data_IF_982123469591
#
_entry.id   IF_982123469591
#
_cell.length_a   1.000
_cell.length_b   1.000
_cell.length_c   1.000
_cell.angle_alpha   90.00
_cell.angle_beta   90.00
_cell.angle_gamma   90.00
#
_symmetry.space_group_name_H-M   'P 1'
#
loop_
_entity.id
_entity.type
_entity.pdbx_description
1 polymer ?
#
# COMPACT_ATOMS: atom_id res chain seq x y z
N UNK A 1 -43.06 -2.98 3.02
CA UNK A 1 -41.54 -2.96 3.45
C UNK A 1 -40.87 -1.29 2.77
N UNK A 2 -40.59 -0.43 3.81
CA UNK A 2 -39.85 0.90 3.12
C UNK A 2 -38.35 0.16 2.33
N UNK A 3 -38.32 0.71 1.40
CA UNK A 3 -37.01 0.36 0.45
C UNK A 3 -35.60 0.71 1.59
N UNK A 4 -34.94 -0.37 2.09
CA UNK A 4 -33.90 0.56 2.65
C UNK A 4 -32.60 1.50 1.85
N UNK A 5 -32.67 2.81 2.26
CA UNK A 5 -32.12 3.74 1.77
C UNK A 5 -29.95 3.10 1.06
N UNK A 6 -30.19 2.96 0.52
CA UNK A 6 -28.73 2.42 0.14
C UNK A 6 -27.88 3.29 0.77
N UNK A 7 -27.05 2.69 1.32
CA UNK A 7 -25.51 3.28 2.59
C UNK A 7 -25.10 4.00 1.50
N UNK A 8 -24.41 5.22 2.18
CA UNK A 8 -23.76 6.21 1.58
C UNK A 8 -22.65 5.71 0.91
N UNK A 9 -21.83 6.08 -0.30
CA UNK A 9 -20.64 5.45 -0.04
C UNK A 9 -19.61 6.47 0.69
N UNK A 10 -18.81 5.48 1.46
CA UNK A 10 -17.63 6.57 2.66
C UNK A 10 -16.77 5.87 2.62
N UNK A 11 -15.81 6.26 3.32
CA UNK A 11 -14.27 5.71 3.44
C UNK A 11 -14.40 4.69 4.53
N UNK A 12 -14.03 3.89 4.74
CA UNK A 12 -14.20 2.64 5.57
C UNK A 12 -12.78 2.20 6.27
N UNK A 13 -11.83 2.58 5.48
CA UNK A 13 -10.84 2.63 6.47
C UNK A 13 -9.35 3.16 5.92
N UNK A 14 -8.35 3.57 6.81
CA UNK A 14 -7.48 3.69 6.28
C UNK A 14 -6.14 3.66 6.38
N UNK A 15 -4.95 3.40 5.80
CA UNK A 15 -4.27 2.49 6.31
C UNK A 15 -2.44 3.32 5.31
N UNK A 16 -1.72 3.49 6.26
CA UNK A 16 -0.59 4.12 5.56
C UNK A 16 0.54 3.28 5.53
N UNK A 17 1.78 3.33 5.84
CA UNK A 17 2.66 2.15 5.54
C UNK A 17 4.20 2.74 5.46
N UNK A 18 4.38 3.09 6.76
CA UNK A 18 5.98 3.85 6.85
C UNK A 18 7.05 3.00 6.00
N UNK A 19 6.85 1.79 6.81
CA UNK A 19 8.09 1.09 5.81
C UNK A 19 7.67 -0.09 4.89
N UNK A 20 8.12 0.51 4.01
CA UNK A 20 7.65 -0.52 2.55
C UNK A 20 7.83 -1.95 2.80
N UNK A 21 6.82 -3.07 2.90
CA UNK A 21 6.85 -4.48 3.55
C UNK A 21 6.56 -4.82 4.59
N UNK A 22 6.47 -3.48 5.33
CA UNK A 22 6.62 -3.86 7.07
C UNK A 22 4.80 -3.46 7.32
N UNK A 23 4.23 -3.99 8.62
CA UNK A 23 2.94 -3.92 8.79
C UNK A 23 2.24 -2.61 8.32
N UNK A 24 1.00 -2.02 8.06
CA UNK A 24 0.48 -1.00 7.77
C UNK A 24 -0.26 -0.23 9.14
N UNK A 25 -0.22 1.06 9.37
CA UNK A 25 -0.71 1.62 10.57
C UNK A 25 -2.26 2.40 9.47
N UNK A 26 -3.06 2.09 10.58
CA UNK A 26 -4.54 2.28 10.75
C UNK A 26 -4.79 3.49 11.12
N UNK A 27 -5.49 4.88 10.95
CA UNK A 27 -5.72 6.15 11.27
C UNK A 27 -7.37 6.20 10.92
N UNK A 28 -7.76 6.95 11.92
CA UNK A 28 -9.45 7.55 11.43
C UNK A 28 -9.06 8.59 10.53
N UNK A 29 -8.31 9.56 10.47
CA UNK A 29 -7.76 10.82 9.81
C UNK A 29 -6.54 10.63 9.50
N UNK A 30 -6.20 10.86 8.30
CA UNK A 30 -4.91 10.99 7.11
C UNK A 30 -5.01 12.40 6.92
N UNK A 31 -3.46 12.94 6.83
CA UNK A 31 -3.08 14.26 5.83
C UNK A 31 -2.80 13.62 4.44
N UNK A 32 -3.40 13.66 3.32
CA UNK A 32 -2.55 13.55 2.19
C UNK A 32 -2.03 14.88 1.30
N UNK A 33 -0.72 14.00 1.36
CA UNK A 33 0.44 14.75 0.33
C UNK A 33 0.65 14.52 -1.52
N UNK A 34 1.41 15.19 -1.81
CA UNK A 34 1.48 14.89 -3.28
C UNK A 34 1.98 13.41 -3.20
N UNK A 35 3.11 12.56 -2.54
CA UNK A 35 3.51 11.71 -2.73
C UNK A 35 2.48 10.27 -1.68
N UNK A 36 0.89 10.44 -1.49
CA UNK A 36 -0.17 9.87 -0.65
C UNK A 36 -0.46 10.60 0.49
N UNK A 37 -0.65 9.31 1.77
CA UNK A 37 -0.54 9.38 2.51
C UNK A 37 0.57 9.89 3.29
N UNK A 38 0.51 10.87 4.36
CA UNK A 38 1.40 11.04 4.72
C UNK A 38 2.21 9.98 5.35
N UNK A 39 3.76 10.03 5.66
CA UNK A 39 4.58 8.89 5.90
C UNK A 39 4.60 7.60 5.14
N UNK A 40 3.66 7.44 4.08
CA UNK A 40 3.70 6.34 3.53
C UNK A 40 4.82 5.82 2.44
N UNK A 41 5.12 5.02 2.91
CA UNK A 41 7.01 4.55 1.90
C UNK A 41 7.66 5.05 2.05
N UNK A 42 7.71 6.07 3.25
CA UNK A 42 8.86 6.89 3.62
C UNK A 42 10.53 6.33 4.00
N UNK A 43 9.98 5.37 4.14
CA UNK A 43 11.20 3.94 4.47
C UNK A 43 11.03 2.92 3.66
N UNK A 44 12.22 2.74 3.38
CA UNK A 44 12.43 0.38 2.77
C UNK A 44 13.82 0.35 3.46
N UNK A 45 13.55 -1.01 3.58
CA UNK A 45 14.66 -1.99 3.98
C UNK A 45 15.46 -2.46 2.94
N UNK A 46 16.55 -2.64 2.63
CA UNK A 46 17.52 -2.98 1.80
C UNK A 46 18.74 -3.75 1.98
N UNK A 47 19.26 -4.87 1.36
CA UNK A 47 20.22 -5.46 1.45
C UNK A 47 21.59 -4.32 1.79
N UNK A 48 22.22 -4.70 2.47
CA UNK A 48 23.44 -3.96 2.99
C UNK A 48 24.33 -4.09 2.27
N UNK A 49 24.65 -5.00 0.96
CA UNK A 49 25.82 -5.54 -0.09
C UNK A 49 25.50 -4.60 -1.09
N UNK A 50 24.52 -4.38 -1.71
CA UNK A 50 23.75 -3.65 -3.10
C UNK A 50 22.51 -3.10 -3.28
N UNK A 51 21.61 -2.53 -2.04
CA UNK A 51 21.14 -1.56 -1.60
C UNK A 51 19.73 -2.31 -2.85
N UNK A 52 19.47 -3.26 -2.81
CA UNK A 52 18.33 -3.77 -3.07
C UNK A 52 17.52 -4.18 -2.17
N UNK A 53 16.39 -3.74 -2.24
CA UNK A 53 14.70 -3.61 -1.87
C UNK A 53 14.45 -4.87 -1.36
N UNK A 54 14.32 -5.07 -0.22
CA UNK A 54 13.87 -6.59 0.89
C UNK A 54 12.43 -6.24 0.79
N UNK A 55 11.88 -7.42 -0.23
CA UNK A 55 10.59 -7.22 -0.42
C UNK A 55 9.54 -8.49 0.39
N UNK A 56 8.34 -8.86 0.76
CA UNK A 56 7.58 -9.55 1.42
C UNK A 56 7.67 -11.05 0.21
N UNK A 57 8.03 -10.53 -1.00
CA UNK A 57 8.09 -12.08 -1.47
C UNK A 57 9.33 -13.02 -1.39
N UNK A 58 10.33 -12.16 -0.77
CA UNK A 58 11.94 -13.15 -0.18
C UNK A 58 11.82 -13.17 1.14
N UNK A 59 11.18 -11.96 2.03
CA UNK A 59 11.53 -12.00 3.50
C UNK A 59 9.91 -11.75 3.66
N UNK A 60 8.96 -12.92 3.50
CA UNK A 60 7.44 -12.29 4.14
C UNK A 60 7.32 -12.00 5.84
N UNK A 61 8.29 -12.67 7.07
CA UNK A 61 8.46 -11.83 7.94
C UNK A 61 8.42 -10.21 8.09
N UNK A 62 8.84 -9.84 6.75
CA UNK A 62 8.34 -8.53 6.77
C UNK A 62 6.78 -8.40 7.25
N UNK A 63 6.05 -8.26 6.65
CA UNK A 63 4.44 -8.10 7.05
C UNK A 63 4.28 -8.38 8.75
N UNK A 64 5.16 -8.78 9.45
CA UNK A 64 4.82 -8.46 11.09
C UNK A 64 5.32 -7.17 11.86
N UNK A 65 6.44 -6.60 11.10
CA UNK A 65 7.25 -5.78 11.62
C UNK A 65 6.40 -4.43 11.77
N UNK A 66 5.58 -4.27 13.46
CA UNK A 66 4.80 -3.32 13.53
C UNK A 66 6.12 -1.57 13.49
N UNK A 67 5.12 -0.82 12.94
CA UNK A 67 6.01 0.50 12.68
C UNK A 67 5.15 1.81 13.65
N UNK A 68 5.38 2.35 13.84
CA UNK A 68 5.17 3.18 14.92
C UNK A 68 5.42 4.53 14.42
N UNK A 69 5.21 5.49 14.21
CA UNK A 69 5.78 6.86 13.27
C UNK A 69 5.82 8.00 14.71
N UNK A 70 6.26 8.64 15.31
CA UNK A 70 6.27 9.34 16.72
C UNK A 70 6.83 10.70 16.43
N UNK A 71 6.01 11.94 16.77
CA UNK A 71 6.75 13.26 16.76
C UNK A 71 6.99 13.84 15.49
N UNK A 72 5.73 13.75 14.91
CA UNK A 72 5.92 14.18 13.76
C UNK A 72 6.63 13.37 12.51
N UNK A 73 6.92 12.44 12.62
CA UNK A 73 7.96 11.52 12.08
C UNK A 73 9.09 11.86 12.09
N UNK A 74 9.79 12.71 13.50
CA UNK A 74 10.97 12.99 13.89
C UNK A 74 11.74 11.48 14.76
N UNK A 75 10.64 10.72 15.33
CA UNK A 75 11.11 9.28 15.78
C UNK A 75 10.52 7.68 15.26
N UNK A 76 11.02 7.07 15.20
CA UNK A 76 10.22 5.39 14.00
C UNK A 76 9.79 4.55 15.77
N UNK A 77 8.92 3.95 15.93
CA UNK A 77 9.45 2.74 17.01
C UNK A 77 8.87 1.36 15.86
N UNK A 78 9.87 0.61 16.14
CA UNK A 78 9.87 -0.98 15.07
C UNK A 78 9.60 -1.72 16.29
N UNK A 79 8.88 -2.64 16.07
CA UNK A 79 8.81 -3.83 17.05
C UNK A 79 8.55 -5.20 15.89
N UNK A 80 8.68 -6.20 16.78
CA UNK A 80 8.99 -7.66 16.08
C UNK A 80 8.96 -9.12 17.01
N UNK A 81 8.12 -9.86 16.61
CA UNK A 81 7.75 -11.18 17.51
C UNK A 81 9.39 -11.82 17.00
N UNK A 82 10.19 -12.19 18.75
CA UNK A 82 11.45 -12.31 18.88
C UNK A 82 12.85 -11.29 18.26
N UNK A 83 12.00 -10.10 18.07
CA UNK A 83 13.42 -9.50 17.72
C UNK A 83 13.33 -8.18 18.64
N UNK A 84 12.29 -8.00 20.02
CA UNK A 84 12.29 -6.73 20.62
C UNK A 84 11.44 -5.93 20.16
N UNK A 85 11.86 -4.44 20.26
CA UNK A 85 11.64 -3.40 20.45
C UNK A 85 12.46 -2.13 19.97
N UNK A 86 12.48 -1.26 19.07
CA UNK A 86 13.92 -0.43 18.71
C UNK A 86 12.77 0.89 18.79
N UNK A 87 13.58 1.45 19.08
CA UNK A 87 13.00 3.47 19.02
C UNK A 87 14.51 3.80 18.16
N UNK A 88 14.26 4.71 17.48
CA UNK A 88 15.31 5.35 16.72
C UNK A 88 14.87 6.82 16.32
N UNK A 89 15.91 7.80 16.76
CA UNK A 89 15.91 9.62 15.67
C UNK A 89 15.62 8.95 14.41
N UNK A 90 14.60 9.75 13.57
CA UNK A 90 14.81 10.22 12.19
C UNK A 90 16.23 10.77 11.73
N UNK A 91 16.69 10.20 11.32
CA UNK A 91 17.90 11.20 10.21
C UNK A 91 17.11 11.19 8.65
N UNK A 92 16.84 12.53 9.08
CA UNK A 92 16.29 13.10 7.48
C UNK A 92 17.53 13.60 6.54
N UNK A 93 18.75 13.83 7.24
CA UNK A 93 19.81 13.64 6.32
C UNK A 93 20.85 13.03 6.34
N UNK A 94 22.13 12.33 5.76
CA UNK A 94 23.40 11.66 6.43
C UNK A 94 24.24 10.89 5.43
N UNK A 95 24.20 9.84 5.94
CA UNK A 95 25.13 8.71 4.52
C UNK A 95 24.31 8.71 3.77
N UNK A 96 24.23 8.32 2.01
CA UNK A 96 23.61 8.34 1.16
C UNK A 96 24.28 6.72 0.81
N UNK A 97 22.78 6.07 0.34
CA UNK A 97 23.30 4.93 -0.37
C UNK A 97 22.71 4.72 -1.74
N UNK A 98 23.06 4.21 -2.82
CA UNK A 98 22.61 3.70 -3.60
C UNK A 98 21.25 2.74 -3.52
N UNK A 99 20.22 2.67 -3.83
CA UNK A 99 19.10 1.77 -3.89
C UNK A 99 18.56 1.59 -4.83
N UNK A 100 17.74 0.48 -5.00
CA UNK A 100 17.04 -0.19 -6.14
C UNK A 100 15.77 -0.83 -5.98
N UNK A 101 15.22 -0.74 -6.98
CA UNK A 101 13.60 -1.36 -6.43
C UNK A 101 13.29 -2.24 -7.75
N UNK A 102 12.91 -3.52 -7.75
CA UNK A 102 13.20 -4.94 -8.30
C UNK A 102 13.95 -4.25 -9.20
N UNK A 103 15.51 -4.12 -8.90
CA UNK A 103 16.40 -4.46 -9.99
C UNK A 103 16.30 -2.94 -11.22
N UNK A 104 15.60 -1.93 -10.70
CA UNK A 104 15.53 -0.42 -11.05
C UNK A 104 16.42 0.54 -10.17
N UNK A 105 17.67 1.13 -10.68
CA UNK A 105 17.94 2.00 -9.98
C UNK A 105 16.70 2.87 -9.06
N UNK A 106 16.66 3.80 -8.46
CA UNK A 106 16.07 4.76 -7.30
C UNK A 106 17.01 6.18 -6.90
N UNK A 107 18.35 5.50 -7.49
CA UNK A 107 19.26 7.19 -6.50
C UNK A 107 19.26 6.65 -5.33
N UNK A 108 20.09 7.80 -4.72
CA UNK A 108 20.35 7.57 -3.50
C UNK A 108 19.12 8.02 -2.20
N UNK A 109 19.30 7.07 -1.34
CA UNK A 109 18.47 6.98 -0.25
C UNK A 109 19.50 7.72 1.15
N UNK A 110 18.93 8.24 2.49
CA UNK A 110 19.52 8.32 3.80
C UNK A 110 19.50 7.03 4.57
N UNK A 111 20.68 6.97 4.69
CA UNK A 111 20.44 5.95 5.72
C UNK A 111 20.19 5.49 7.36
N UNK A 112 19.41 5.02 8.15
CA UNK A 112 19.03 5.41 9.21
C UNK A 112 19.57 5.00 9.88
N UNK A 113 21.39 4.34 9.87
CA UNK A 113 22.55 4.03 11.39
C UNK A 113 22.27 2.61 11.62
N UNK A 114 23.43 2.34 12.50
CA UNK A 114 23.70 1.10 12.66
C UNK A 114 22.91 0.46 13.09
N UNK A 115 21.71 1.29 14.28
CA UNK A 115 21.17 0.46 15.31
C UNK A 115 19.71 0.00 14.64
N UNK A 116 19.29 0.70 13.61
CA UNK A 116 18.04 -0.05 12.51
C UNK A 116 19.22 -0.84 11.76
N UNK A 117 19.67 -0.75 11.07
CA UNK A 117 20.65 -2.07 10.23
C UNK A 117 20.96 -3.58 11.33
N UNK A 118 21.18 -3.35 12.61
CA UNK A 118 21.57 -4.37 13.36
C UNK A 118 19.97 -4.74 13.87
N UNK A 119 19.17 -4.40 14.08
CA UNK A 119 17.80 -4.54 14.28
C UNK A 119 17.35 -5.60 13.14
N UNK A 120 17.15 -4.92 12.00
CA UNK A 120 16.49 -5.73 11.04
C UNK A 120 17.24 -6.93 10.24
N UNK A 121 18.86 -6.58 10.48
CA UNK A 121 19.72 -7.90 9.96
C UNK A 121 19.44 -9.02 11.07
N UNK A 122 19.35 -8.65 12.26
CA UNK A 122 19.17 -9.67 13.20
C UNK A 122 17.90 -10.41 12.61
N UNK A 123 16.69 -9.52 12.99
CA UNK A 123 15.39 -10.26 12.45
C UNK A 123 15.23 -10.94 11.35
N UNK A 124 15.68 -10.11 10.49
CA UNK A 124 15.89 -11.27 9.20
C UNK A 124 16.74 -11.97 8.64
N UNK A 125 17.96 -12.27 9.28
CA UNK A 125 19.15 -13.16 9.31
C UNK A 125 19.78 -13.10 8.02
N UNK A 126 20.07 -11.68 7.66
CA UNK A 126 20.81 -11.75 6.41
C UNK A 126 21.23 -10.11 6.67
N UNK A 127 22.50 -9.11 6.35
CA UNK A 127 22.94 -8.29 6.46
C UNK A 127 21.64 -6.95 5.70
N UNK A 128 20.88 -5.94 6.45
CA UNK A 128 20.20 -5.19 6.19
C UNK A 128 20.57 -3.80 6.36
N UNK A 129 19.64 -2.49 5.39
CA UNK A 129 20.48 -1.41 6.34
C UNK A 129 18.63 -0.99 5.75
N UNK A 130 17.78 0.27 6.88
CA UNK A 130 17.04 1.12 6.65
C UNK A 130 17.30 2.37 6.23
N UNK A 131 16.55 2.44 5.23
CA UNK A 131 17.32 3.84 4.76
C UNK A 131 15.48 4.55 4.41
N UNK A 132 15.91 5.79 4.25
CA UNK A 132 14.45 6.59 3.79
C UNK A 132 14.99 7.38 2.47
N UNK A 133 13.63 8.06 1.76
CA UNK A 133 13.64 9.00 1.02
C UNK A 133 14.29 10.45 1.54
N UNK A 134 15.25 10.57 0.78
CA UNK A 134 15.91 11.80 0.83
C UNK A 134 14.97 13.19 0.81
N UNK A 135 15.78 14.54 1.48
CA UNK A 135 14.96 15.85 1.14
C UNK A 135 15.33 15.80 -0.75
N UNK A 136 13.98 16.82 -1.08
CA UNK A 136 14.10 17.16 -2.96
C UNK A 136 13.73 15.23 -3.75
N UNK A 137 13.84 14.17 -3.04
CA UNK A 137 12.91 13.36 -3.59
C UNK A 137 12.65 13.45 -4.49
N UNK A 138 11.97 13.00 -5.95
CA UNK A 138 11.30 13.25 -6.84
C UNK A 138 11.16 12.18 -7.85
N UNK A 139 9.94 11.84 -7.57
CA UNK A 139 10.09 10.42 -8.69
C UNK A 139 8.07 10.23 -9.00
N UNK A 140 8.33 10.31 -10.30
CA UNK A 140 7.18 10.10 -10.95
C UNK A 140 6.55 8.92 -11.36
N UNK A 141 5.06 8.92 -11.08
CA UNK A 141 4.57 7.09 -10.98
C UNK A 141 4.32 7.31 -12.38
N UNK A 142 2.94 6.66 -13.04
CA UNK A 142 2.91 5.83 -14.31
C UNK A 142 1.71 6.41 -14.47
N UNK A 143 0.43 6.37 -15.31
CA UNK A 143 -0.86 5.72 -15.78
C UNK A 143 -1.43 7.02 -16.77
N UNK A 144 -2.92 6.77 -15.74
CA UNK A 144 -3.64 8.41 -16.86
C UNK A 144 -3.07 9.47 -15.84
N UNK A 145 -2.80 9.54 -14.51
CA UNK A 145 -2.69 10.34 -13.66
C UNK A 145 -1.18 10.14 -13.09
N UNK A 146 0.08 10.21 -13.26
CA UNK A 146 1.02 9.55 -12.79
C UNK A 146 1.08 9.82 -11.28
N UNK A 147 1.42 10.86 -10.94
CA UNK A 147 1.55 11.97 -9.60
C UNK A 147 3.04 11.36 -9.32
N UNK A 148 3.17 12.08 -8.24
CA UNK A 148 4.15 11.95 -7.40
C UNK A 148 4.39 10.18 -6.30
N UNK A 149 5.36 9.66 -6.03
CA UNK A 149 5.71 8.68 -4.99
C UNK A 149 6.77 8.60 -4.66
N UNK A 150 6.73 8.66 -3.06
CA UNK A 150 8.18 7.80 -2.35
C UNK A 150 8.73 6.03 -2.49
N UNK A 151 8.90 5.59 -2.13
CA UNK A 151 9.18 4.27 -2.32
C UNK A 151 7.98 2.89 -2.60
N UNK A 152 6.47 3.33 -3.15
CA UNK A 152 5.60 2.71 -3.43
C UNK A 152 6.33 1.95 -4.51
N UNK A 153 5.68 0.55 -5.10
CA UNK A 153 6.32 0.60 -6.75
C UNK A 153 6.18 1.36 -7.63
N UNK A 154 4.90 1.86 -7.68
CA UNK A 154 4.59 3.02 -9.14
C UNK A 154 3.79 4.37 -8.43
N UNK A 155 3.08 3.64 -7.71
CA UNK A 155 1.58 5.30 -7.38
C UNK A 155 1.63 5.05 -6.22
N UNK A 156 1.58 6.74 -5.55
CA UNK A 156 1.03 7.51 -4.02
C UNK A 156 0.24 6.23 -3.73
N UNK A 157 -1.19 5.91 -3.88
CA UNK A 157 -2.53 5.34 -3.24
C UNK A 157 -2.92 3.96 -3.74
N UNK A 158 -3.39 2.84 -3.16
CA UNK A 158 -4.21 2.25 -3.82
C UNK A 158 -6.00 2.32 -2.67
N UNK A 159 -6.55 2.10 -3.75
CA UNK A 159 -7.48 2.66 -3.05
C UNK A 159 -8.79 1.18 -3.69
N UNK A 160 -9.18 0.10 -2.74
CA UNK A 160 -10.15 -1.07 -3.02
C UNK A 160 -11.32 -0.72 -2.28
N UNK A 161 -12.66 -1.48 -2.77
CA UNK A 161 -13.77 -1.63 -1.98
C UNK A 161 -14.28 -3.00 -1.59
N UNK A 162 -14.92 -2.58 -0.21
CA UNK A 162 -15.58 -4.56 0.24
C UNK A 162 -16.07 -5.00 -0.84
N UNK A 163 -17.11 -3.97 -1.28
CA UNK A 163 -17.28 -5.08 -2.32
C UNK A 163 -16.55 -6.22 -3.14
N UNK A 164 -15.27 -5.50 -3.79
CA UNK A 164 -14.36 -6.33 -4.64
C UNK A 164 -13.78 -7.11 -3.93
N UNK A 165 -13.82 -7.04 -1.90
CA UNK A 165 -13.47 -8.43 -1.50
C UNK A 165 -14.00 -9.43 -1.56
N UNK A 166 -15.31 -9.05 -0.86
CA UNK A 166 -16.54 -9.57 -0.76
C UNK A 166 -17.21 -10.40 -2.04
N UNK A 167 -16.69 -10.21 -3.51
CA UNK A 167 -17.11 -10.77 -4.65
C UNK A 167 -16.20 -11.69 -4.96
N UNK A 168 -14.60 -11.50 -4.02
CA UNK A 168 -13.47 -12.48 -4.37
C UNK A 168 -13.58 -13.80 -3.34
N UNK A 169 -13.90 -13.29 -2.19
CA UNK A 169 -14.44 -14.30 -1.03
C UNK A 169 -14.97 -15.00 -1.32
N UNK A 170 -16.71 -14.59 -1.74
CA UNK A 170 -17.12 -15.29 -2.19
C UNK A 170 -17.17 -16.64 -3.45
N UNK A 171 -16.01 -15.96 -4.33
CA UNK A 171 -15.59 -16.99 -5.30
C UNK A 171 -14.38 -17.91 -4.75
N UNK A 172 -13.68 -17.52 -3.69
CA UNK A 172 -12.69 -18.76 -3.11
C UNK A 172 -13.41 -19.42 -2.21
N UNK A 173 -14.62 -19.37 -1.06
CA UNK A 173 -15.51 -19.96 -0.41
C UNK A 173 -16.37 -20.94 -1.33
N UNK A 174 -16.45 -20.80 -2.77
CA UNK A 174 -17.07 -21.56 -4.03
C UNK A 174 -16.45 -22.50 -4.05
N UNK A 175 -14.49 -22.22 -3.94
CA UNK A 175 -13.33 -23.11 -4.65
C UNK A 175 -13.43 -24.01 -2.95
N UNK A 176 -13.86 -23.73 -2.03
CA UNK A 176 -13.66 -24.89 -0.92
C UNK A 176 -11.94 -23.86 -0.17
N UNK A 177 -12.02 -22.91 -0.48
CA UNK A 177 -10.49 -22.27 0.77
C UNK A 177 -11.09 -21.22 1.51
N UNK A 178 -10.50 -20.47 2.23
CA UNK A 178 -11.08 -19.82 3.24
C UNK A 178 -10.66 -18.61 2.66
N UNK A 179 -11.72 -17.58 3.28
CA UNK A 179 -11.68 -15.79 2.79
C UNK A 179 -10.49 -15.74 3.39
N UNK A 180 -10.04 -14.34 2.61
CA UNK A 180 -8.79 -14.04 2.53
C UNK A 180 -9.24 -12.36 3.43
N UNK A 181 -8.64 -11.45 4.36
CA UNK A 181 -8.51 -10.62 4.72
C UNK A 181 -8.10 -9.00 3.72
N UNK A 182 -8.69 -8.06 3.95
CA UNK A 182 -8.21 -6.85 3.19
C UNK A 182 -6.98 -6.27 2.90
N UNK A 183 -6.15 -6.09 4.08
CA UNK A 183 -4.97 -6.41 4.26
C UNK A 183 -3.81 -6.98 3.06
N UNK A 184 -4.10 -8.31 3.11
CA UNK A 184 -3.43 -8.95 2.05
C UNK A 184 -3.37 -8.25 1.10
N UNK A 185 -3.77 -7.20 0.41
CA UNK A 185 -3.55 -6.11 -0.80
C UNK A 185 -2.92 -5.05 -0.34
N UNK A 186 -2.78 -4.75 0.67
CA UNK A 186 -2.18 -3.65 1.47
C UNK A 186 -2.71 -2.63 0.85
N UNK A 187 -3.93 -1.66 0.88
CA UNK A 187 -4.56 -0.66 0.16
C UNK A 187 -4.49 -0.03 1.29
N UNK A 188 -4.65 1.74 0.90
CA UNK A 188 -4.18 2.80 1.86
C UNK A 188 -5.78 3.02 2.31
N UNK A 189 -6.91 3.11 0.79
CA UNK A 189 -8.09 3.58 1.40
C UNK A 189 -9.20 2.45 0.44
N UNK A 190 -10.09 2.00 2.07
CA UNK A 190 -10.68 1.10 1.66
C UNK A 190 -12.03 1.71 1.74
N UNK A 191 -13.19 1.67 0.66
CA UNK A 191 -14.57 2.04 0.46
C UNK A 191 -15.54 1.29 0.58
N UNK A 192 -16.43 1.52 1.15
CA UNK A 192 -17.51 0.65 1.43
C UNK A 192 -18.99 1.74 0.63
N UNK A 193 -19.98 0.72 0.24
CA UNK A 193 -21.17 1.22 -0.01
C UNK A 193 -21.36 1.43 -1.41
N UNK A 194 -20.31 1.06 -2.55
CA UNK A 194 -20.40 1.17 -3.74
C UNK A 194 -21.28 -0.49 -3.74
N UNK A 195 -22.51 -0.59 -4.79
CA UNK A 195 -23.40 -1.72 -4.82
C UNK A 195 -22.93 -2.58 -5.44
N UNK A 196 -21.60 -2.76 -6.68
CA UNK A 196 -21.17 -3.66 -7.97
C UNK A 196 -19.36 -3.90 -7.04
N UNK A 197 -18.82 -4.84 -7.28
CA UNK A 197 -17.79 -5.39 -6.95
C UNK A 197 -16.74 -4.36 -8.51
N UNK A 198 -15.31 -4.22 -8.05
CA UNK A 198 -14.27 -3.46 -8.96
C UNK A 198 -14.65 -2.11 -9.23
N UNK A 199 -16.04 -1.71 -8.93
CA UNK A 199 -16.45 0.07 -9.12
C UNK A 199 -15.15 0.67 -9.05
N UNK A 200 -14.27 0.30 -7.71
CA UNK A 200 -13.28 1.31 -7.75
C UNK A 200 -12.10 1.35 -9.01
N UNK A 201 -12.35 0.10 -10.29
CA UNK A 201 -11.60 0.57 -11.16
C UNK A 201 -12.33 1.76 -12.34
N UNK A 202 -13.86 2.27 -12.33
CA UNK A 202 -14.09 2.74 -13.37
C UNK A 202 -13.83 4.50 -12.75
N UNK A 203 -14.15 4.78 -11.54
CA UNK A 203 -13.43 6.04 -11.89
C UNK A 203 -12.53 6.73 -12.07
N UNK A 204 -12.67 7.94 -12.56
CA UNK A 204 -11.74 8.71 -13.20
C UNK A 204 -11.13 9.72 -12.48
N UNK A 205 -11.82 10.54 -11.53
CA UNK A 205 -11.49 11.47 -10.71
C UNK A 205 -12.89 11.33 -9.55
N UNK A 206 -12.28 11.79 -7.71
CA UNK A 206 -13.04 11.56 -6.74
C UNK A 206 -12.79 12.22 -5.89
N UNK A 207 -13.67 12.88 -5.00
CA UNK A 207 -12.95 13.74 -3.81
C UNK A 207 -13.28 12.81 -2.66
N UNK A 208 -12.52 12.99 -1.97
CA UNK A 208 -12.44 12.08 0.06
C UNK A 208 -11.99 13.57 0.84
N UNK A 209 -12.79 13.84 1.38
CA UNK A 209 -13.03 14.78 2.63
C UNK A 209 -12.14 16.14 1.87
N UNK A 210 -11.08 16.63 2.00
CA UNK A 210 -10.64 17.91 1.23
C UNK A 210 -9.57 17.38 0.49
N UNK A 211 -9.08 16.41 0.07
CA UNK A 211 -8.37 15.79 -0.89
C UNK A 211 -9.09 15.61 -2.38
N UNK A 212 -8.15 15.15 -3.59
CA UNK A 212 -8.91 14.77 -4.58
C UNK A 212 -7.98 13.77 -5.39
N UNK A 213 -8.06 13.10 -5.69
CA UNK A 213 -7.65 11.62 -6.29
C UNK A 213 -7.89 11.22 -7.88
N UNK A 214 -7.01 11.29 -8.52
CA UNK A 214 -7.22 11.02 -10.22
C UNK A 214 -6.32 9.48 -10.17
N UNK A 215 -7.49 8.83 -11.00
CA UNK A 215 -7.72 7.12 -11.32
C UNK A 215 -5.94 7.09 -11.93
N UNK A 216 -4.89 6.17 -12.06
CA UNK A 216 -3.47 6.22 -12.36
C UNK A 216 -3.41 4.70 -13.47
N UNK A 217 -4.34 3.28 -12.54
CA UNK A 217 -3.78 2.35 -13.26
C UNK A 217 -4.97 1.16 -11.59
N UNK A 218 -5.36 0.01 -13.03
CA UNK A 218 -5.68 -1.04 -12.35
C UNK A 218 -4.44 -1.60 -11.43
N UNK A 219 -4.60 -2.24 -10.11
CA UNK A 219 -3.03 -2.51 -9.29
C UNK A 219 -3.18 -4.13 -10.04
N UNK A 220 -1.90 -4.29 -10.76
CA UNK A 220 -1.36 -5.20 -11.00
C UNK A 220 -0.84 -5.94 -9.56
N UNK A 221 -0.88 -7.64 -9.11
CA UNK A 221 -0.82 -8.06 -8.24
C UNK A 221 0.28 -9.21 -7.98
N UNK A 222 1.57 -9.21 -7.49
CA UNK A 222 2.75 -10.08 -7.28
C UNK A 222 2.47 -11.12 -6.63
N UNK A 223 3.40 -11.62 -6.13
CA UNK A 223 2.89 -12.54 -4.85
C UNK A 223 2.89 -12.31 -3.36
N UNK A 224 2.87 -11.07 -3.14
CA UNK A 224 2.86 -10.51 -1.85
C UNK A 224 1.58 -10.65 -1.47
N UNK A 225 0.27 -10.90 -2.02
CA UNK A 225 -1.47 -11.22 -1.29
C UNK A 225 -0.98 -12.72 -0.76
N UNK A 226 -0.35 -13.61 -1.26
CA UNK A 226 0.02 -14.67 -0.56
C UNK A 226 0.46 -14.59 0.67
N UNK A 227 0.77 -13.92 1.45
CA UNK A 227 1.58 -13.97 2.20
C UNK A 227 0.57 -13.12 3.74
N UNK A 228 0.74 -13.86 4.64
CA UNK A 228 -0.48 -13.60 5.87
C UNK A 228 0.21 -12.53 6.05
N UNK A 229 -0.27 -11.71 6.29
CA UNK A 229 -0.20 -10.34 7.14
C UNK A 229 0.14 -10.31 9.13
N UNK A 230 -0.86 -11.07 9.07
CA UNK A 230 -0.91 -10.91 10.25
C UNK A 230 0.47 -12.23 11.54
N UNK A 231 0.88 -12.94 10.34
CA UNK A 231 1.41 -14.00 10.84
C UNK A 231 2.96 -14.44 9.78
N UNK A 232 3.35 -13.19 9.36
CA UNK A 232 4.26 -13.50 8.26
C UNK A 232 4.71 -14.55 7.37
N UNK A 233 3.86 -15.27 7.10
CA UNK A 233 3.94 -16.43 6.42
C UNK A 233 3.23 -16.94 4.96
N UNK A 234 4.06 -17.51 4.24
CA UNK A 234 3.05 -17.31 2.80
C UNK A 234 2.40 -18.50 3.02
N UNK A 235 1.09 -18.23 2.81
CA UNK A 235 -0.73 -19.26 3.05
C UNK A 235 -0.90 -19.31 1.93
N UNK A 236 -0.82 -20.25 1.42
CA UNK A 236 -1.62 -21.30 0.05
C UNK A 236 -1.41 -20.03 -1.00
N UNK A 237 -2.26 -20.66 -2.05
CA UNK A 237 -2.48 -20.21 -3.73
C UNK A 237 -3.56 -18.91 -3.98
N UNK A 238 -4.19 -18.86 -2.53
CA UNK A 238 -5.00 -17.36 -2.45
C UNK A 238 -4.67 -16.19 -2.12
N UNK A 239 -5.18 -15.36 -2.40
CA UNK A 239 -6.17 -14.88 -3.43
C UNK A 239 -5.99 -14.75 -4.94
N UNK A 240 -4.48 -15.03 -5.43
CA UNK A 240 -3.92 -14.99 -6.76
C UNK A 240 -4.85 -16.05 -7.90
N UNK A 241 -4.65 -17.42 -7.35
CA UNK A 241 -5.31 -18.52 -7.77
C UNK A 241 -7.00 -18.08 -8.12
N UNK A 242 -7.83 -17.72 -7.48
CA UNK A 242 -9.08 -17.20 -7.63
C UNK A 242 -9.19 -16.39 -8.61
N UNK A 243 -8.18 -14.86 -8.17
CA UNK A 243 -8.02 -13.79 -9.27
C UNK A 243 -7.58 -14.31 -11.10
N UNK A 244 -6.62 -15.18 -11.09
CA UNK A 244 -6.25 -15.70 -12.13
C UNK A 244 -7.51 -16.33 -13.21
N UNK A 245 -8.49 -16.59 -12.39
CA UNK A 245 -10.34 -16.62 -12.99
C UNK A 245 -10.64 -16.24 -13.85
N UNK A 246 -10.98 -14.96 -13.43
CA UNK A 246 -11.69 -13.67 -13.88
C UNK A 246 -11.23 -12.31 -13.59
N UNK A 247 -10.22 -12.01 -13.21
CA UNK A 247 -8.97 -11.01 -13.37
C UNK A 247 -7.89 -10.77 -13.92
N UNK A 248 -7.65 -11.06 -14.97
CA UNK A 248 -6.26 -11.46 -16.11
C UNK A 248 -6.67 -10.22 -16.87
N UNK A 249 -5.57 -9.31 -16.66
CA UNK A 249 -5.42 -8.41 -17.61
C UNK A 249 -4.49 -8.61 -19.16
N UNK A 250 -5.01 -8.67 -20.05
CA UNK A 250 -4.44 -9.11 -21.07
C UNK A 250 -3.03 -7.83 -21.80
N UNK A 251 -3.66 -6.59 -21.37
CA UNK A 251 -2.55 -5.66 -21.58
C UNK A 251 -1.40 -5.32 -20.65
N UNK A 252 -0.92 -6.41 -19.37
CA UNK A 252 -0.25 -6.51 -18.98
C UNK A 252 0.39 -7.81 -18.46
N UNK A 253 0.37 -8.53 -19.52
CA UNK A 253 1.33 -9.62 -19.91
C UNK A 253 0.09 -10.93 -19.09
N UNK A 254 -1.15 -11.19 -19.07
CA UNK A 254 -1.77 -11.95 -18.09
C UNK A 254 -1.95 -11.39 -16.66
N UNK A 255 -1.30 -10.71 -16.15
CA UNK A 255 -1.14 -10.24 -14.69
C UNK A 255 -2.18 -9.86 -14.05
N UNK A 256 -3.00 -10.52 -12.63
CA UNK A 256 -3.90 -10.49 -12.33
C UNK A 256 -4.00 -9.12 -11.85
N UNK A 257 -5.32 -8.68 -11.36
CA UNK A 257 -5.81 -7.18 -10.91
C UNK A 257 -6.76 -7.05 -9.95
N UNK A 258 -6.33 -6.44 -9.06
CA UNK A 258 -7.26 -6.12 -7.53
C UNK A 258 -7.27 -4.86 -7.34
N UNK A 259 -8.32 -4.09 -7.02
CA UNK A 259 -7.94 -2.42 -6.81
C UNK A 259 -7.35 -1.75 -7.78
N UNK A 260 -7.98 -0.42 -7.41
CA UNK A 260 -6.89 0.61 -8.49
C UNK A 260 -6.32 1.33 -7.34
N UNK A 261 -4.99 2.05 -8.54
CA UNK A 261 -3.52 3.05 -8.28
C UNK A 261 -4.73 4.03 -8.88
N UNK A 262 -4.01 5.07 -7.13
CA UNK A 262 -4.05 6.71 -7.63
C UNK A 262 -3.22 7.43 -7.67
N UNK A 263 -2.76 8.90 -7.97
CA UNK A 263 -2.24 9.62 -7.93
C UNK A 263 -3.71 10.65 -6.99
N UNK A 264 -2.81 11.71 -6.45
CA UNK A 264 -3.05 12.57 -5.63
C UNK A 264 -2.86 14.26 -6.84
N UNK A 265 -4.65 14.65 -6.57
CA UNK A 265 -4.26 15.81 -7.68
C UNK A 265 -4.39 17.10 -6.69
N UNK A 266 -4.99 17.08 -5.79
CA UNK A 266 -5.22 17.74 -4.57
C UNK A 266 -5.01 17.20 -3.25
N UNK A 267 -3.96 18.08 -2.57
CA UNK A 267 -3.55 17.40 -1.15
C UNK A 267 -4.44 17.87 -0.16
N UNK A 268 -4.98 17.13 0.60
CA UNK A 268 -5.71 17.71 1.98
C UNK A 268 -6.00 16.72 2.76
N UNK A 269 -7.28 16.45 3.60
CA UNK A 269 -7.50 15.26 4.93
C UNK A 269 -8.34 14.69 4.69
N UNK A 270 -8.27 13.54 4.67
CA UNK A 270 -9.51 12.20 4.57
C UNK A 270 -9.42 11.56 5.67
N UNK A 271 -10.79 11.52 6.04
CA UNK A 271 -11.54 10.77 7.49
C UNK A 271 -12.51 9.40 7.42
N UNK A 272 -12.12 8.52 8.16
CA UNK A 272 -12.88 7.19 8.01
C UNK A 272 -14.27 7.98 8.66
N UNK A 273 -15.43 7.67 7.27
CA UNK A 273 -16.73 7.96 7.29
C UNK A 273 -17.24 9.31 6.05
N UNK A 274 -15.72 9.86 5.62
CA UNK A 274 -15.64 10.72 5.18
C UNK A 274 -16.75 10.08 3.72
N UNK A 275 -17.50 10.97 2.77
CA UNK A 275 -18.42 10.34 2.21
C UNK A 275 -17.70 10.81 0.08
N UNK A 276 -17.66 9.92 -0.49
CA UNK A 276 -17.04 9.35 -1.92
C UNK A 276 -17.63 10.22 -2.55
N UNK A 277 -16.92 10.51 -2.97
CA UNK A 277 -17.83 11.65 -4.19
C UNK A 277 -17.25 11.94 -5.70
N UNK A 278 -17.86 11.37 -6.24
CA UNK A 278 -17.39 10.46 -7.67
C UNK A 278 -17.25 11.66 -8.88
N UNK A 279 -16.26 13.06 -9.23
CA UNK A 279 -16.20 13.85 -10.34
C UNK A 279 -17.12 13.44 -11.78
N UNK A 280 -15.64 12.14 -11.95
CA UNK A 280 -15.45 11.46 -12.97
C UNK A 280 -15.58 10.44 -13.57
N UNK A 281 -15.98 8.99 -13.97
CA UNK A 281 -16.06 8.44 -14.10
C UNK A 281 -15.97 7.82 -15.51
N UNK A 282 -15.37 6.49 -16.06
CA UNK A 282 -14.33 6.31 -17.42
C UNK A 282 -15.92 6.31 -17.86
N UNK A 283 -15.84 6.47 -19.34
CA UNK A 283 -16.70 6.73 -20.65
C UNK A 283 -17.24 5.58 -21.03
N UNK A 284 -19.04 5.84 -20.62
CA UNK A 284 -19.45 4.70 -20.91
C UNK A 284 -20.06 4.29 -19.84
N UNK A 285 -19.89 4.54 -18.63
CA UNK A 285 -20.50 4.35 -17.15
C UNK A 285 -21.57 5.06 -16.77
N UNK A 286 -22.95 4.82 -16.57
CA UNK A 286 -23.77 5.49 -16.34
C UNK A 286 -23.73 5.83 -15.02
N UNK A 287 -24.59 6.88 -14.38
CA UNK A 287 -24.21 6.68 -12.59
C UNK A 287 -25.02 6.05 -11.98
#
# INVERSE_FOLDING_TARGET
MPAAVPAAVSVHSLTYYPVKGCAGVSVAVADVTETGLDHDRTFMVVSAEDGAFRSQRNDPRLAVVAVEVLDEGKRLRLAAPGAGVLELDVAPDGERREVSLFGRPMGEAVDQGPEAADWFSGFLGAPCRLVRVRPGFDRDGWGEHPGKVNFADAHALSVASLASLDALNQRIIERGADPVPMDRFRPNIVITGWPDPHTEDRFRHLTLGTAALGYSVRAMRCSVPLVDQATGRTAGPEPIRTLAGYRREPDYDGKVSFATKAAVLRAGTIAVGDRVDVQAWEDGVQR
#
